data_IF_133915246939
#
_entry.id   IF_133915246939
#
_cell.length_a   1.000
_cell.length_b   1.000
_cell.length_c   1.000
_cell.angle_alpha   90.00
_cell.angle_beta   90.00
_cell.angle_gamma   90.00
#
_symmetry.space_group_name_H-M   'P 1'
#
loop_
_entity.id
_entity.type
_entity.pdbx_description
1 polymer ?
#
# COMPACT_ATOMS: atom_id res chain seq x y z
N UNK A 1 -23.29 -9.73 -5.20
CA UNK A 1 -23.56 -9.30 -3.79
C UNK A 1 -21.93 -8.29 -3.61
N UNK A 2 -22.26 -7.33 -2.62
CA UNK A 2 -21.13 -6.40 -2.87
C UNK A 2 -20.34 -6.33 -1.19
N UNK A 3 -19.14 -6.73 -0.94
CA UNK A 3 -18.19 -6.80 -0.16
C UNK A 3 -17.75 -5.60 0.93
N UNK A 4 -17.76 -4.27 -0.32
CA UNK A 4 -17.46 -2.97 0.00
C UNK A 4 -18.36 -2.14 1.32
N UNK A 5 -19.64 -2.34 1.31
CA UNK A 5 -20.64 -2.18 2.09
C UNK A 5 -19.87 -2.72 3.65
N UNK A 6 -19.29 -3.46 3.67
CA UNK A 6 -19.07 -4.00 5.20
C UNK A 6 -17.92 -3.38 5.77
N UNK A 7 -16.61 -3.32 5.39
CA UNK A 7 -15.87 -2.41 5.91
C UNK A 7 -16.51 -1.37 6.23
N UNK A 8 -17.18 -0.54 5.50
CA UNK A 8 -17.34 1.04 5.28
C UNK A 8 -18.39 1.26 6.77
N UNK A 9 -19.43 0.36 7.08
CA UNK A 9 -20.29 0.12 8.46
C UNK A 9 -19.56 0.01 9.58
N UNK A 10 -18.42 -0.77 9.51
CA UNK A 10 -17.50 -1.55 10.83
C UNK A 10 -16.86 0.12 11.23
N UNK A 11 -16.51 1.07 10.39
CA UNK A 11 -16.02 2.21 10.36
C UNK A 11 -16.71 3.82 10.81
N UNK A 12 -17.38 3.58 10.57
CA UNK A 12 -18.56 4.69 10.63
C UNK A 12 -19.36 4.34 12.18
N UNK A 13 -19.60 3.11 12.46
CA UNK A 13 -20.40 2.55 13.35
C UNK A 13 -19.41 2.36 15.02
N UNK A 14 -18.24 2.49 14.64
CA UNK A 14 -16.91 2.86 15.84
C UNK A 14 -16.76 4.24 15.81
N UNK A 15 -17.25 5.52 15.03
CA UNK A 15 -17.37 6.97 15.02
C UNK A 15 -18.48 7.31 16.08
N UNK A 16 -19.63 6.46 15.83
CA UNK A 16 -21.04 7.15 16.30
C UNK A 16 -21.20 6.57 17.59
N UNK A 17 -19.96 5.41 18.21
CA UNK A 17 -20.39 5.48 19.78
C UNK A 17 -19.06 6.26 20.44
N UNK A 18 -18.46 6.75 19.80
CA UNK A 18 -18.02 8.01 20.71
C UNK A 18 -18.24 9.30 21.07
N UNK A 19 -19.58 9.43 20.67
CA UNK A 19 -20.25 10.48 20.71
C UNK A 19 -21.19 10.98 22.19
N UNK A 20 -20.42 10.43 23.57
CA UNK A 20 -21.07 11.08 24.36
C UNK A 20 -19.92 10.60 25.47
N UNK A 21 -19.20 11.40 25.89
CA UNK A 21 -18.31 11.77 26.82
C UNK A 21 -17.01 12.17 27.04
N UNK A 22 -16.36 13.32 27.55
CA UNK A 22 -15.51 13.69 27.64
C UNK A 22 -14.34 12.25 28.67
N UNK A 23 -13.59 12.00 28.71
CA UNK A 23 -12.66 11.13 29.16
C UNK A 23 -11.47 10.76 27.98
N UNK A 24 -10.51 11.11 28.19
CA UNK A 24 -8.98 10.76 27.83
C UNK A 24 -9.10 9.39 27.67
N UNK A 25 -8.91 8.66 26.68
CA UNK A 25 -8.77 7.27 26.39
C UNK A 25 -7.46 7.00 25.58
N UNK A 26 -6.83 6.42 26.45
CA UNK A 26 -5.64 5.80 25.88
C UNK A 26 -6.19 4.42 24.69
N UNK A 27 -5.68 4.60 23.28
CA UNK A 27 -5.45 3.32 22.40
C UNK A 27 -5.26 2.36 23.87
N UNK A 28 -5.63 0.55 23.81
CA UNK A 28 -5.61 -0.18 24.12
C UNK A 28 -4.32 -0.80 23.68
N UNK A 29 -2.94 -0.59 23.50
CA UNK A 29 -2.10 -1.41 23.46
C UNK A 29 -2.17 -2.95 23.93
N UNK A 30 -2.91 -4.05 23.91
CA UNK A 30 -2.71 -5.08 24.35
C UNK A 30 -2.87 -6.25 23.01
N UNK A 31 -1.89 -6.73 22.43
CA UNK A 31 -2.01 -8.05 21.86
C UNK A 31 -1.02 -8.55 22.68
N UNK A 32 -1.30 -9.50 23.54
CA UNK A 32 -0.73 -9.99 25.04
C UNK A 32 0.01 -11.23 24.45
N UNK A 33 1.19 -11.63 24.11
CA UNK A 33 2.11 -12.44 23.48
C UNK A 33 2.59 -12.95 25.39
N UNK A 34 2.45 -13.79 26.32
CA UNK A 34 3.14 -14.58 26.82
C UNK A 34 4.29 -13.74 27.99
N UNK A 35 4.08 -14.08 29.10
CA UNK A 35 5.24 -13.68 30.35
C UNK A 35 6.62 -14.72 30.32
N UNK A 36 7.47 -13.95 30.43
CA UNK A 36 8.37 -13.99 31.50
C UNK A 36 9.55 -13.43 32.09
N UNK A 37 9.30 -12.72 33.20
CA UNK A 37 9.84 -12.02 33.93
C UNK A 37 11.73 -12.18 33.93
N UNK A 38 12.18 -11.17 33.50
CA UNK A 38 13.64 -10.57 34.41
C UNK A 38 14.21 -9.57 33.27
N UNK A 39 14.34 -8.64 34.45
CA UNK A 39 14.94 -7.38 33.97
C UNK A 39 16.20 -6.98 33.42
N UNK A 40 16.46 -6.44 32.80
CA UNK A 40 17.06 -5.00 32.91
C UNK A 40 17.18 -4.09 32.04
N UNK A 41 17.15 -3.32 32.62
CA UNK A 41 17.15 -1.26 31.84
C UNK A 41 17.12 -1.69 30.42
N UNK A 42 15.29 -1.72 30.06
CA UNK A 42 15.81 -1.51 28.56
C UNK A 42 14.72 -0.38 28.22
N UNK A 43 15.40 0.80 28.03
CA UNK A 43 15.07 1.99 27.26
C UNK A 43 14.76 1.49 26.06
N UNK A 44 13.18 1.21 25.85
CA UNK A 44 12.61 0.97 25.08
C UNK A 44 12.69 2.16 23.78
N UNK A 45 13.40 2.53 22.89
CA UNK A 45 12.99 4.13 22.04
C UNK A 45 12.21 3.38 21.38
N UNK A 46 10.85 3.79 21.73
CA UNK A 46 9.78 3.45 21.10
C UNK A 46 9.55 4.37 19.53
N UNK A 47 10.57 4.81 19.02
CA UNK A 47 10.58 4.98 17.61
C UNK A 47 10.15 2.91 17.03
N UNK A 48 8.96 2.87 17.09
CA UNK A 48 8.06 1.48 16.49
C UNK A 48 8.18 2.33 15.18
N UNK A 49 9.41 2.32 14.27
CA UNK A 49 9.00 2.98 12.72
C UNK A 49 7.66 2.03 12.24
N UNK A 50 7.09 2.65 11.97
CA UNK A 50 6.02 1.76 11.39
C UNK A 50 6.93 1.22 9.48
N UNK A 51 5.90 0.25 9.75
CA UNK A 51 6.57 -0.56 8.44
C UNK A 51 6.29 0.75 7.21
N UNK A 52 7.37 0.35 6.37
CA UNK A 52 6.84 1.58 4.80
C UNK A 52 5.90 1.96 4.27
N UNK A 53 4.93 0.83 4.10
CA UNK A 53 3.76 0.76 3.81
C UNK A 53 2.50 1.67 4.21
N UNK A 54 2.77 1.65 5.79
CA UNK A 54 1.67 2.67 6.92
C UNK A 54 1.28 3.60 6.45
N UNK A 55 2.38 4.80 5.63
CA UNK A 55 1.71 6.32 5.76
C UNK A 55 1.19 5.89 4.10
N UNK A 56 1.56 4.91 3.15
CA UNK A 56 0.48 4.83 2.01
C UNK A 56 -0.89 4.26 2.19
N UNK A 57 -0.90 3.04 3.25
CA UNK A 57 -2.19 2.87 3.17
C UNK A 57 -3.40 3.86 4.34
N UNK A 58 -3.02 4.39 5.01
CA UNK A 58 -3.69 5.77 5.76
C UNK A 58 -4.61 6.53 4.58
N UNK A 59 -3.65 6.75 3.23
CA UNK A 59 -4.24 7.69 2.34
C UNK A 59 -5.44 6.95 1.72
N UNK A 60 -6.54 7.72 1.42
CA UNK A 60 -7.55 7.19 0.37
C UNK A 60 -6.78 6.73 -1.06
N UNK A 61 -7.40 5.84 -1.42
CA UNK A 61 -7.02 5.12 -3.14
C UNK A 61 -6.73 6.39 -3.81
N UNK A 62 -5.64 6.57 -4.57
CA UNK A 62 -5.16 7.92 -5.39
C UNK A 62 -4.01 6.73 -6.80
N UNK A 63 -3.91 7.61 -7.62
CA UNK A 63 -3.18 7.46 -8.80
C UNK A 63 -2.00 7.70 -8.62
N UNK A 64 -1.39 8.74 -7.67
CA UNK A 64 -0.16 9.49 -7.81
C UNK A 64 1.25 8.46 -7.85
N UNK A 65 1.06 7.67 -7.41
CA UNK A 65 2.63 6.44 -7.53
C UNK A 65 2.08 5.89 -9.02
N UNK A 66 1.73 5.68 -9.80
CA UNK A 66 1.56 4.67 -11.19
C UNK A 66 2.57 5.50 -11.77
N UNK A 67 2.86 6.75 -12.00
CA UNK A 67 4.05 7.16 -12.93
C UNK A 67 4.79 7.59 -12.51
N UNK A 68 5.33 7.22 -11.00
CA UNK A 68 6.42 8.12 -10.22
C UNK A 68 7.56 7.37 -11.08
N UNK A 69 7.72 6.39 -11.01
CA UNK A 69 9.10 5.39 -11.45
C UNK A 69 9.58 6.16 -12.59
N UNK A 70 8.88 6.80 -13.45
CA UNK A 70 9.26 6.98 -15.18
C UNK A 70 9.30 8.63 -15.07
N UNK A 71 10.12 9.29 -13.78
CA UNK A 71 10.96 10.19 -13.97
C UNK A 71 11.55 10.60 -15.26
N UNK A 72 11.83 11.92 -15.87
CA UNK A 72 12.62 11.95 -17.02
C UNK A 72 13.85 11.59 -17.21
N UNK A 73 14.21 12.57 -15.58
CA UNK A 73 16.19 12.52 -16.01
C UNK A 73 16.39 10.97 -15.69
N UNK A 74 15.65 9.92 -14.85
CA UNK A 74 15.99 8.62 -14.36
C UNK A 74 15.61 7.67 -15.87
N UNK A 75 14.69 7.78 -16.38
CA UNK A 75 14.14 7.33 -18.11
C UNK A 75 15.94 8.10 -19.00
N UNK A 76 16.30 8.95 -18.89
CA UNK A 76 17.47 9.40 -19.84
C UNK A 76 18.56 8.64 -19.40
N UNK A 77 18.82 8.75 -17.88
CA UNK A 77 20.04 7.84 -18.21
C UNK A 77 19.86 6.37 -17.35
N UNK A 78 19.11 5.79 -17.48
CA UNK A 78 18.45 4.60 -17.04
C UNK A 78 18.04 3.90 -18.93
N UNK A 79 18.37 3.65 -19.68
CA UNK A 79 18.25 2.78 -21.17
C UNK A 79 17.47 2.05 -20.98
N UNK A 80 17.92 0.60 -20.14
CA UNK A 80 17.17 -0.14 -20.30
C UNK A 80 15.57 -0.33 -19.72
N UNK A 81 15.21 0.73 -18.77
CA UNK A 81 14.24 1.42 -18.71
C UNK A 81 13.47 2.00 -19.53
N UNK A 82 13.51 2.32 -20.46
CA UNK A 82 13.32 2.80 -21.64
C UNK A 82 12.58 1.75 -22.77
N UNK A 83 13.34 0.32 -22.58
CA UNK A 83 12.95 -0.80 -23.35
C UNK A 83 12.53 -2.09 -22.49
N UNK A 84 12.07 -2.03 -21.49
CA UNK A 84 11.90 -3.30 -20.18
C UNK A 84 10.87 -3.17 -20.25
N UNK A 85 10.06 -2.51 -20.97
CA UNK A 85 8.05 -3.01 -21.55
C UNK A 85 8.59 -3.47 -22.21
N UNK A 86 9.36 -3.84 -23.00
CA UNK A 86 9.31 -4.76 -24.65
C UNK A 86 10.15 -5.74 -24.21
N UNK A 87 11.27 -5.56 -23.92
CA UNK A 87 11.97 -6.97 -23.63
C UNK A 87 11.82 -7.71 -22.60
N UNK A 88 11.46 -7.59 -21.53
CA UNK A 88 10.86 -8.34 -20.67
C UNK A 88 9.35 -9.64 -20.80
N UNK A 89 9.78 -10.27 -21.06
CA UNK A 89 8.50 -11.21 -21.33
C UNK A 89 7.31 -11.21 -20.53
N UNK A 90 7.83 -11.24 -19.16
CA UNK A 90 6.69 -10.91 -18.57
C UNK A 90 5.92 -9.86 -18.27
N UNK A 91 6.73 -8.47 -18.56
CA UNK A 91 6.09 -7.46 -18.86
C UNK A 91 4.61 -7.21 -20.02
N UNK A 92 5.04 -8.13 -21.22
CA UNK A 92 4.69 -8.53 -22.55
C UNK A 92 3.28 -9.37 -22.40
N UNK A 93 3.73 -10.70 -21.82
CA UNK A 93 2.31 -11.15 -21.07
C UNK A 93 1.28 -10.43 -20.42
N UNK A 94 2.08 -9.62 -19.99
CA UNK A 94 0.62 -8.40 -18.54
C UNK A 94 0.91 -7.39 -19.47
N UNK A 95 0.67 -7.40 -20.72
CA UNK A 95 0.36 -6.53 -21.87
C UNK A 95 0.54 -5.07 -21.84
N UNK A 96 1.65 -4.38 -21.05
CA UNK A 96 2.65 -3.42 -20.88
C UNK A 96 3.69 -2.66 -22.01
N UNK A 97 3.53 -3.63 -23.19
CA UNK A 97 4.28 -3.49 -23.94
C UNK A 97 4.14 -2.41 -25.05
N UNK A 98 2.52 -2.59 -25.42
CA UNK A 98 2.08 -0.89 -26.04
C UNK A 98 1.63 0.01 -25.46
N UNK A 99 2.17 -0.34 -24.29
CA UNK A 99 1.37 1.42 -23.23
C UNK A 99 1.95 2.71 -23.07
N UNK A 100 3.21 2.31 -23.32
CA UNK A 100 4.46 3.54 -23.43
C UNK A 100 4.69 4.08 -22.12
N UNK A 101 5.53 5.29 -21.82
CA UNK A 101 6.45 4.96 -20.50
C UNK A 101 6.07 6.87 -20.18
N UNK A 102 5.57 6.41 -18.85
CA UNK A 102 4.62 5.33 -18.03
C UNK A 102 3.70 4.89 -18.72
N UNK A 103 3.55 3.86 -18.65
CA UNK A 103 2.25 3.07 -19.30
C UNK A 103 0.45 4.28 -18.67
N UNK A 104 0.09 4.08 -20.15
CA UNK A 104 -1.41 4.19 -20.02
C UNK A 104 -1.98 3.19 -19.23
N UNK A 105 -2.11 3.00 -17.80
CA UNK A 105 -2.46 1.91 -17.27
C UNK A 105 -4.20 1.28 -17.38
N UNK A 106 -4.93 2.89 -18.25
CA UNK A 106 -6.22 2.17 -18.57
C UNK A 106 -6.49 1.79 -19.87
N UNK A 107 -5.23 1.52 -20.61
CA UNK A 107 -4.97 0.50 -22.09
C UNK A 107 -4.63 -1.02 -21.46
N UNK A 108 -4.45 -1.41 -20.37
CA UNK A 108 -3.96 -2.56 -19.69
C UNK A 108 -5.67 -3.69 -19.93
N UNK A 109 -5.48 -5.33 -20.40
CA UNK A 109 -6.13 -5.73 -20.37
C UNK A 109 -7.22 -5.98 -19.27
N UNK A 110 -8.20 -6.20 -18.73
CA UNK A 110 -8.78 -6.00 -17.60
C UNK A 110 -8.82 -7.93 -16.97
N UNK A 111 -8.18 -8.74 -18.13
CA UNK A 111 -8.13 -9.91 -17.36
C UNK A 111 -7.27 -10.62 -17.80
N UNK A 112 -6.46 -10.99 -16.90
CA UNK A 112 -5.06 -11.90 -17.31
C UNK A 112 -4.58 -13.02 -17.96
N UNK A 113 -3.89 -13.02 -19.03
CA UNK A 113 -4.08 -14.28 -20.10
C UNK A 113 -3.49 -15.62 -18.83
N UNK A 114 -4.41 -16.67 -19.11
CA UNK A 114 -4.24 -17.70 -18.70
C UNK A 114 -2.25 -17.97 -18.89
N UNK A 115 -1.57 -17.94 -18.13
CA UNK A 115 -0.13 -18.68 -18.36
C UNK A 115 -0.11 -19.92 -18.31
N UNK A 116 0.11 -20.41 -19.77
CA UNK A 116 0.12 -22.05 -20.17
C UNK A 116 1.63 -22.78 -19.65
#
# INVERSE_FOLDING_TARGET
MSTSNHCRKRYLNSIQEEGAGNRSSSFPNSILFGMQSRSPDYTYVLTSKFEPSTNQLRRAIHSESLGKWANTDFLTKNTFMRVAHEEIPLLRVLGYSNTGIPPNYRKLPVTLPELA
#
